data_IF_659574991846
#
_entry.id   IF_659574991846
#
_cell.length_a   1.000
_cell.length_b   1.000
_cell.length_c   1.000
_cell.angle_alpha   90.00
_cell.angle_beta   90.00
_cell.angle_gamma   90.00
#
_symmetry.space_group_name_H-M   'P 1'
#
loop_
_entity.id
_entity.type
_entity.pdbx_description
1 polymer ?
#
# COMPACT_ATOMS: atom_id res chain seq x y z
N UNK A 1 4.14 -7.38 -11.92
CA UNK A 1 3.39 -6.48 -10.99
C UNK A 1 2.08 -5.35 -11.14
N UNK A 2 2.48 -4.96 -12.96
CA UNK A 2 1.68 -4.09 -13.05
C UNK A 2 1.84 -3.03 -12.24
N UNK A 3 2.93 -2.42 -11.98
CA UNK A 3 3.29 -1.34 -11.46
C UNK A 3 3.97 -0.29 -12.40
N UNK A 4 3.36 1.12 -12.41
CA UNK A 4 4.21 1.62 -13.57
C UNK A 4 5.22 2.15 -12.59
N UNK A 5 6.54 2.54 -13.10
CA UNK A 5 7.42 3.60 -11.95
C UNK A 5 7.81 4.76 -12.95
N UNK A 6 7.74 5.61 -11.90
CA UNK A 6 8.41 7.14 -12.78
C UNK A 6 9.46 7.36 -11.72
N UNK A 7 10.45 8.45 -12.43
CA UNK A 7 11.49 8.92 -11.60
C UNK A 7 11.64 10.56 -11.49
N UNK A 8 11.32 11.20 -10.40
CA UNK A 8 10.75 12.43 -10.21
C UNK A 8 12.65 13.02 -9.48
N UNK A 9 13.13 13.78 -10.37
CA UNK A 9 14.43 14.40 -9.80
C UNK A 9 14.79 15.63 -9.74
N UNK A 10 15.34 16.39 -9.08
CA UNK A 10 16.04 17.58 -9.40
C UNK A 10 17.08 18.15 -10.43
N UNK A 11 17.76 16.88 -10.59
CA UNK A 11 18.73 16.47 -11.71
C UNK A 11 18.95 17.36 -12.70
N UNK A 12 19.63 17.05 -13.81
CA UNK A 12 19.50 17.87 -15.28
C UNK A 12 19.07 17.32 -15.96
N UNK A 13 18.23 17.64 -16.96
CA UNK A 13 17.82 15.86 -17.69
C UNK A 13 18.95 15.37 -18.74
N UNK A 14 20.21 15.57 -18.53
CA UNK A 14 20.97 14.92 -18.82
C UNK A 14 21.31 13.42 -18.41
N UNK A 15 21.85 14.15 -16.83
CA UNK A 15 22.12 12.80 -15.66
C UNK A 15 20.62 11.89 -15.38
N UNK A 16 19.68 12.56 -15.55
CA UNK A 16 18.43 11.90 -15.09
C UNK A 16 18.34 11.05 -16.89
N UNK A 17 18.66 11.10 -17.90
CA UNK A 17 18.46 10.25 -18.95
C UNK A 17 19.64 9.48 -18.86
N UNK A 18 20.27 9.28 -18.56
CA UNK A 18 21.53 8.11 -18.12
C UNK A 18 21.22 7.31 -16.78
N UNK A 19 20.88 7.64 -15.80
CA UNK A 19 19.84 6.75 -14.59
C UNK A 19 18.85 6.21 -15.86
N UNK A 20 17.69 6.66 -16.25
CA UNK A 20 16.54 6.06 -16.96
C UNK A 20 16.92 5.35 -17.69
N UNK A 21 17.86 5.04 -18.30
CA UNK A 21 18.51 3.76 -19.17
C UNK A 21 18.89 2.80 -18.37
N UNK A 22 20.03 3.20 -17.95
CA UNK A 22 20.41 2.04 -16.50
C UNK A 22 19.66 0.99 -16.07
N UNK A 23 18.77 1.93 -15.30
CA UNK A 23 17.30 1.47 -14.54
C UNK A 23 16.02 0.80 -15.07
N UNK A 24 16.43 1.43 -16.33
CA UNK A 24 14.75 0.71 -17.28
C UNK A 24 13.72 1.75 -17.00
N UNK A 25 13.81 3.03 -17.13
CA UNK A 25 12.66 3.84 -15.46
C UNK A 25 12.36 4.50 -17.11
N UNK A 26 10.95 4.66 -17.36
CA UNK A 26 10.83 5.04 -19.03
C UNK A 26 9.68 6.23 -18.44
N UNK A 27 9.42 6.62 -17.57
CA UNK A 27 8.77 7.64 -17.37
C UNK A 27 9.88 8.64 -16.06
N UNK A 28 10.12 9.94 -16.71
CA UNK A 28 11.32 10.80 -15.83
C UNK A 28 11.16 12.25 -15.95
N UNK A 29 10.80 12.70 -14.47
CA UNK A 29 10.27 14.46 -14.48
C UNK A 29 11.60 15.12 -14.10
N UNK A 30 12.51 15.62 -14.59
CA UNK A 30 14.12 16.11 -14.20
C UNK A 30 13.42 17.53 -13.86
N UNK A 31 14.55 18.23 -13.34
CA UNK A 31 14.80 19.59 -12.80
C UNK A 31 13.90 20.06 -12.39
N UNK A 32 12.99 19.16 -11.35
CA UNK A 32 12.04 19.50 -10.70
C UNK A 32 12.04 20.20 -9.46
N UNK A 33 12.01 21.31 -8.95
CA UNK A 33 11.91 22.05 -7.44
C UNK A 33 10.70 21.22 -6.66
N UNK A 34 10.98 21.21 -5.25
CA UNK A 34 10.11 20.54 -4.47
C UNK A 34 8.33 20.63 -4.42
N UNK A 35 8.35 21.88 -5.08
CA UNK A 35 7.00 22.15 -5.32
C UNK A 35 6.73 21.61 -6.16
N UNK A 36 7.44 20.96 -7.70
CA UNK A 36 7.01 20.98 -8.96
C UNK A 36 6.78 19.30 -8.49
N UNK A 37 7.87 18.66 -7.60
CA UNK A 37 7.67 17.02 -7.36
C UNK A 37 6.01 17.06 -6.56
N UNK A 38 5.72 17.65 -6.37
CA UNK A 38 4.46 17.71 -5.26
C UNK A 38 2.99 17.75 -6.72
N UNK A 39 3.29 18.90 -7.46
CA UNK A 39 2.36 19.07 -8.43
C UNK A 39 2.22 17.58 -9.52
N UNK A 40 3.78 17.43 -9.56
CA UNK A 40 3.26 15.92 -10.19
C UNK A 40 3.26 14.72 -9.67
N UNK A 41 3.28 14.60 -8.08
CA UNK A 41 2.61 13.76 -7.39
C UNK A 41 0.96 13.67 -7.96
N UNK A 42 0.31 15.07 -7.81
CA UNK A 42 -0.97 15.14 -8.11
C UNK A 42 -1.74 14.83 -9.74
N UNK A 43 -1.13 14.90 -10.19
CA UNK A 43 -0.93 14.70 -11.95
C UNK A 43 -1.01 13.11 -12.17
N UNK A 44 -0.53 12.74 -11.53
CA UNK A 44 0.23 11.31 -11.60
C UNK A 44 -0.59 10.36 -10.62
N UNK A 45 -1.43 11.33 -9.29
CA UNK A 45 -2.64 10.27 -8.97
C UNK A 45 -3.88 10.92 -9.71
N UNK A 46 -4.00 11.52 -10.48
CA UNK A 46 -5.17 12.02 -11.41
C UNK A 46 -5.29 10.83 -12.22
N UNK A 47 -4.25 10.84 -12.89
CA UNK A 47 -3.86 9.85 -14.49
C UNK A 47 -4.01 8.36 -14.05
N UNK A 48 -3.34 8.21 -12.54
CA UNK A 48 -3.44 6.31 -12.12
C UNK A 48 -4.27 5.94 -10.98
N UNK A 49 -4.97 7.02 -10.40
CA UNK A 49 -5.30 6.44 -9.37
C UNK A 49 -4.52 6.68 -7.88
N UNK A 50 -3.86 5.27 -7.79
CA UNK A 50 -2.87 5.34 -6.49
C UNK A 50 -1.79 5.91 -6.58
N UNK A 51 -0.94 6.27 -6.14
CA UNK A 51 0.55 7.00 -6.39
C UNK A 51 1.82 6.03 -4.81
N UNK A 52 2.61 5.38 -5.00
CA UNK A 52 3.27 5.64 -4.12
C UNK A 52 4.59 6.26 -4.49
N UNK A 53 4.99 7.36 -3.57
CA UNK A 53 6.07 8.39 -3.40
C UNK A 53 7.02 7.22 -2.72
N UNK A 54 8.47 7.41 -3.14
CA UNK A 54 9.77 7.10 -2.06
C UNK A 54 10.46 8.15 -2.14
N UNK A 55 11.28 8.46 -1.32
CA UNK A 55 11.94 9.49 -1.04
C UNK A 55 12.93 9.53 0.26
N UNK A 56 14.16 9.92 0.36
CA UNK A 56 14.77 10.26 1.52
C UNK A 56 14.02 11.16 2.23
N UNK A 57 13.27 12.19 1.69
CA UNK A 57 12.85 13.48 2.64
C UNK A 57 13.30 14.24 3.18
N UNK A 58 15.02 14.92 2.03
CA UNK A 58 15.10 16.39 2.75
C UNK A 58 14.17 17.28 2.15
N UNK A 59 13.96 17.16 0.75
CA UNK A 59 13.46 17.79 -0.19
C UNK A 59 12.06 17.42 -0.48
N UNK A 60 11.97 15.88 0.03
CA UNK A 60 10.50 15.01 -0.64
C UNK A 60 9.41 15.41 0.11
N UNK A 61 9.70 15.50 1.52
CA UNK A 61 8.61 15.54 2.35
C UNK A 61 7.50 15.61 2.31
N UNK A 62 7.12 16.75 1.35
CA UNK A 62 5.95 17.68 0.65
C UNK A 62 5.07 16.73 -0.14
N UNK A 63 5.98 15.88 -1.43
CA UNK A 63 5.77 15.08 -2.15
C UNK A 63 5.32 13.63 -1.54
N UNK A 64 5.99 13.38 -0.74
CA UNK A 64 5.38 12.12 0.11
C UNK A 64 4.33 12.36 0.68
N UNK A 65 3.43 13.14 1.45
CA UNK A 65 2.78 13.76 2.14
C UNK A 65 1.55 14.26 1.35
N UNK A 66 2.20 14.12 -0.33
CA UNK A 66 0.91 14.51 -1.56
C UNK A 66 0.46 12.87 -1.86
N UNK A 67 1.40 11.96 -1.70
CA UNK A 67 0.66 10.78 -2.61
C UNK A 67 -0.09 10.03 -1.53
N UNK A 68 -0.74 8.80 -2.29
CA UNK A 68 -1.47 7.76 -1.81
C UNK A 68 -0.78 7.16 -0.65
N UNK A 69 0.37 6.90 -0.50
CA UNK A 69 1.40 6.23 0.75
C UNK A 69 2.35 6.98 0.18
N UNK A 70 2.89 7.80 1.00
CA UNK A 70 4.45 8.16 1.26
C UNK A 70 5.32 7.16 2.28
N UNK A 71 6.60 6.38 1.20
CA UNK A 71 7.54 5.60 2.01
C UNK A 71 8.54 6.47 2.10
N UNK A 72 9.37 6.62 3.28
CA UNK A 72 10.78 7.39 3.44
C UNK A 72 11.84 6.21 3.93
N UNK A 73 12.82 6.70 3.16
CA UNK A 73 14.12 5.69 3.79
C UNK A 73 14.53 5.96 5.18
N UNK A 74 14.96 5.23 6.05
CA UNK A 74 15.16 4.86 7.57
C UNK A 74 16.48 5.51 7.59
N UNK A 75 17.68 5.15 7.29
CA UNK A 75 19.24 5.33 7.76
C UNK A 75 19.71 6.59 6.99
N UNK A 76 19.22 6.75 5.46
CA UNK A 76 19.44 8.35 4.91
C UNK A 76 18.21 9.34 4.93
N UNK A 77 17.20 9.15 5.76
CA UNK A 77 15.89 9.95 5.64
C UNK A 77 15.98 10.91 6.67
N UNK A 78 15.42 12.33 6.34
CA UNK A 78 15.51 13.22 7.61
C UNK A 78 14.08 12.85 8.34
N UNK A 79 14.87 13.57 9.81
CA UNK A 79 13.68 13.12 10.72
C UNK A 79 12.09 13.98 10.33
N UNK A 80 12.11 14.98 9.54
CA UNK A 80 10.90 15.53 8.58
C UNK A 80 10.17 14.49 7.54
N UNK A 81 11.12 14.12 7.29
CA UNK A 81 10.47 12.86 6.36
C UNK A 81 10.11 11.19 6.60
N UNK A 82 10.38 10.89 8.12
CA UNK A 82 10.37 9.80 9.10
C UNK A 82 8.57 10.43 9.52
N UNK A 83 8.31 11.59 9.85
CA UNK A 83 7.62 11.85 10.58
C UNK A 83 5.89 11.73 9.35
N UNK A 84 6.37 12.38 8.31
CA UNK A 84 5.52 12.04 7.19
C UNK A 84 4.77 11.19 6.20
N UNK A 85 6.30 10.07 6.46
CA UNK A 85 5.84 8.60 6.19
C UNK A 85 4.88 7.96 6.07
N UNK A 86 3.98 7.25 5.56
CA UNK A 86 3.60 6.23 5.97
C UNK A 86 3.88 4.42 6.07
N UNK A 87 5.02 4.26 5.35
CA UNK A 87 5.74 3.00 5.48
C UNK A 87 7.47 3.44 5.53
N UNK A 88 8.21 3.09 6.49
CA UNK A 88 9.62 3.49 6.24
C UNK A 88 10.61 2.08 6.14
N UNK A 89 11.21 2.35 5.08
CA UNK A 89 12.68 1.30 4.84
C UNK A 89 13.86 1.69 5.91
N UNK A 90 13.73 0.64 6.59
CA UNK A 90 14.49 0.83 7.48
C UNK A 90 16.29 0.48 7.03
N UNK A 91 16.12 0.13 6.38
CA UNK A 91 17.70 -0.65 5.56
C UNK A 91 17.82 0.35 4.62
N UNK A 92 17.03 0.92 3.84
CA UNK A 92 17.36 2.24 2.87
C UNK A 92 17.45 1.12 1.39
N UNK A 93 17.12 -0.28 1.34
CA UNK A 93 16.98 -0.87 0.53
C UNK A 93 15.55 -1.07 -0.24
N UNK A 94 16.15 -0.25 -1.56
CA UNK A 94 15.05 -0.20 -2.98
C UNK A 94 13.99 -1.67 -2.99
N UNK A 95 15.01 -2.49 -3.07
CA UNK A 95 14.51 -3.75 -3.13
C UNK A 95 13.51 -4.60 -2.65
N UNK A 96 13.34 -4.04 -1.34
CA UNK A 96 12.37 -4.29 -0.26
C UNK A 96 10.86 -3.87 -0.70
N UNK A 97 10.82 -2.84 -1.47
CA UNK A 97 9.45 -2.31 -1.98
C UNK A 97 8.78 -2.77 -2.74
N UNK A 98 9.13 -3.59 -3.75
CA UNK A 98 8.84 -4.71 -4.37
C UNK A 98 8.03 -5.92 -3.28
N UNK A 99 8.44 -6.55 -2.21
CA UNK A 99 8.52 -7.35 -0.98
C UNK A 99 7.24 -6.50 -0.54
N UNK A 100 7.32 -5.55 -0.04
CA UNK A 100 6.28 -4.80 0.86
C UNK A 100 4.95 -4.59 -0.37
N UNK A 101 4.98 -4.05 -1.31
CA UNK A 101 3.98 -4.26 -2.46
C UNK A 101 3.09 -5.22 -2.07
N UNK A 102 3.89 -6.76 -2.51
CA UNK A 102 3.44 -7.74 -2.68
C UNK A 102 2.77 -8.09 -1.22
N UNK A 103 3.31 -8.29 -0.43
CA UNK A 103 2.61 -8.22 1.25
C UNK A 103 1.57 -7.20 1.53
N UNK A 104 1.62 -6.68 1.16
CA UNK A 104 0.11 -5.57 1.15
C UNK A 104 -1.14 -5.59 0.64
N UNK A 105 -0.65 -6.50 -0.53
CA UNK A 105 -1.22 -6.72 -1.33
C UNK A 105 -1.97 -8.09 -1.09
N UNK A 106 -1.21 -9.02 -0.42
CA UNK A 106 -1.46 -10.43 0.53
C UNK A 106 -2.73 -10.05 1.53
N UNK A 107 -2.21 -8.96 2.36
CA UNK A 107 -2.66 -8.26 3.31
C UNK A 107 -4.54 -8.30 2.74
N UNK A 108 -4.67 -7.38 1.96
CA UNK A 108 -5.51 -6.84 1.38
C UNK A 108 -6.49 -8.31 0.98
N UNK A 109 -6.16 -9.43 0.14
CA UNK A 109 -6.50 -9.95 -0.57
C UNK A 109 -7.26 -11.16 0.96
N UNK A 110 -6.61 -11.46 1.77
CA UNK A 110 -7.24 -11.73 2.86
C UNK A 110 -8.27 -10.86 4.24
N UNK A 111 -8.36 -9.87 4.31
CA UNK A 111 -9.11 -8.67 4.74
C UNK A 111 -10.46 -8.85 3.70
N UNK A 112 -10.19 -9.09 2.66
CA UNK A 112 -11.16 -9.37 1.43
C UNK A 112 -11.94 -10.49 1.73
N UNK A 113 -11.32 -11.45 1.56
CA UNK A 113 -11.61 -12.84 1.85
C UNK A 113 -12.48 -13.02 3.36
N UNK A 114 -11.85 -12.36 4.30
CA UNK A 114 -12.72 -12.97 5.92
C UNK A 114 -13.61 -11.93 5.59
N UNK A 115 -13.90 -10.37 5.29
CA UNK A 115 -15.03 -10.13 5.49
C UNK A 115 -15.84 -10.73 4.62
N UNK A 116 -16.09 -11.34 3.20
CA UNK A 116 -16.97 -12.01 2.25
C UNK A 116 -17.17 -12.78 2.99
N UNK A 117 -16.43 -14.01 4.22
CA UNK A 117 -16.78 -15.04 4.51
C UNK A 117 -17.64 -14.43 5.66
N UNK A 118 -17.39 -13.43 6.72
CA UNK A 118 -18.22 -13.09 8.15
C UNK A 118 -19.47 -12.53 7.60
N UNK A 119 -19.52 -12.10 6.49
CA UNK A 119 -21.08 -11.24 5.54
C UNK A 119 -22.02 -12.26 5.48
N UNK A 120 -21.23 -13.60 4.40
CA UNK A 120 -21.95 -14.97 3.91
C UNK A 120 -22.44 -15.54 5.16
N UNK A 121 -21.86 -15.55 6.63
CA UNK A 121 -21.49 -16.20 7.57
C UNK A 121 -23.16 -15.72 7.97
N UNK A 122 -23.20 -14.31 8.51
CA UNK A 122 -24.16 -13.15 9.15
C UNK A 122 -25.36 -13.39 8.58
N UNK A 123 -25.23 -13.05 7.27
CA UNK A 123 -26.41 -13.15 6.38
C UNK A 123 -27.64 -14.75 6.34
N UNK A 124 -26.23 -15.62 5.78
CA UNK A 124 -27.02 -16.99 6.54
C UNK A 124 -27.39 -17.44 7.84
N UNK A 125 -27.12 -16.89 8.74
CA UNK A 125 -27.83 -16.96 10.09
C UNK A 125 -28.87 -16.21 9.68
N UNK A 126 -28.97 -14.75 9.61
CA UNK A 126 -30.40 -14.25 9.58
C UNK A 126 -31.49 -14.80 8.81
N UNK A 127 -31.10 -15.73 7.54
CA UNK A 127 -32.02 -16.44 6.71
C UNK A 127 -33.00 -17.52 7.18
N UNK A 128 -31.67 -18.50 8.22
CA UNK A 128 -32.17 -19.46 8.85
C UNK A 128 -32.47 -18.80 10.47
N UNK A 129 -32.62 -18.14 10.79
CA UNK A 129 -33.45 -17.62 11.90
C UNK A 129 -35.28 -17.36 11.63
N UNK A 130 -34.99 -16.39 10.51
CA UNK A 130 -36.01 -15.88 9.34
C UNK A 130 -36.83 -17.40 9.32
N UNK A 131 -36.46 -18.58 8.58
CA UNK A 131 -37.27 -20.17 8.53
C UNK A 131 -36.96 -20.73 9.85
N UNK A 132 -37.18 -20.68 10.95
CA UNK A 132 -37.15 -21.17 12.42
C UNK A 132 -36.59 -22.26 12.17
N UNK A 133 -35.33 -22.87 11.54
CA UNK A 133 -34.67 -23.64 11.34
C UNK A 133 -33.05 -23.95 11.81
N UNK A 134 -32.75 -22.68 12.71
CA UNK A 134 -31.88 -22.32 13.44
C UNK A 134 -32.00 -22.83 14.99
N UNK A 135 -31.58 -23.34 15.33
CA UNK A 135 -31.83 -23.47 17.48
C UNK A 135 -30.85 -22.33 17.46
N UNK A 136 -30.98 -21.70 18.29
CA UNK A 136 -30.22 -20.47 19.48
C UNK A 136 -28.65 -21.67 19.45
N UNK A 137 -28.47 -22.22 19.74
CA UNK A 137 -27.11 -22.83 19.79
C UNK A 137 -26.32 -23.01 18.88
N UNK A 138 -26.65 -23.49 17.69
CA UNK A 138 -26.28 -23.38 16.56
C UNK A 138 -25.90 -21.88 15.80
N UNK A 139 -26.52 -21.38 16.42
CA UNK A 139 -26.36 -19.73 15.34
C UNK A 139 -25.10 -19.43 16.51
N UNK A 140 -25.13 -19.18 18.13
CA UNK A 140 -23.95 -19.13 18.77
C UNK A 140 -22.44 -20.23 18.29
N UNK A 141 -23.00 -21.15 17.88
CA UNK A 141 -21.55 -21.99 17.46
C UNK A 141 -21.47 -21.67 15.84
N UNK A 142 -22.23 -21.39 15.32
CA UNK A 142 -21.63 -20.76 13.71
C UNK A 142 -21.08 -19.54 14.25
N UNK A 143 -21.64 -18.45 14.57
CA UNK A 143 -20.79 -17.26 14.91
C UNK A 143 -19.48 -17.39 15.21
N UNK A 144 -19.70 -17.72 16.51
CA UNK A 144 -17.81 -17.93 17.28
C UNK A 144 -17.42 -18.64 16.20
N UNK A 145 -17.47 -20.00 15.54
CA UNK A 145 -16.81 -20.64 15.16
C UNK A 145 -16.58 -19.80 13.73
N UNK A 146 -17.25 -19.00 13.15
CA UNK A 146 -16.49 -18.18 12.20
C UNK A 146 -15.87 -17.06 12.47
N UNK A 147 -15.86 -16.48 13.58
CA UNK A 147 -14.43 -16.21 13.81
C UNK A 147 -13.24 -16.47 14.27
N UNK A 148 -13.36 -17.76 14.78
CA UNK A 148 -11.98 -18.55 14.93
C UNK A 148 -11.58 -18.65 13.65
N UNK A 149 -12.34 -19.01 12.82
CA UNK A 149 -11.92 -19.11 10.88
C UNK A 149 -11.02 -17.95 10.67
N UNK A 150 -11.76 -16.98 10.81
CA UNK A 150 -11.41 -15.44 10.22
C UNK A 150 -9.89 -15.39 11.02
N UNK A 151 -9.92 -15.56 12.26
CA UNK A 151 -8.43 -15.66 12.81
C UNK A 151 -7.47 -15.83 11.78
N UNK A 152 -7.81 -17.11 12.42
CA UNK A 152 -6.80 -19.12 11.34
C UNK A 152 -6.64 -17.97 10.51
N UNK A 153 -7.12 -17.42 9.38
CA UNK A 153 -6.65 -17.02 7.81
C UNK A 153 -6.44 -16.09 8.30
N UNK A 154 -6.21 -14.96 8.67
CA UNK A 154 -5.07 -13.90 9.15
C UNK A 154 -4.14 -14.31 9.53
N UNK A 155 -3.96 -15.49 10.11
CA UNK A 155 -2.69 -15.54 11.14
C UNK A 155 -1.95 -16.27 9.82
N UNK A 156 -2.23 -17.03 8.53
CA UNK A 156 -1.40 -17.21 6.94
C UNK A 156 -0.42 -15.68 7.02
N UNK A 157 -0.85 -14.12 7.42
CA UNK A 157 0.00 -13.48 6.99
C UNK A 157 1.36 -13.27 7.85
N UNK A 158 1.75 -14.14 9.05
CA UNK A 158 2.62 -13.94 9.56
C UNK A 158 3.67 -14.87 9.07
N UNK A 159 3.33 -15.45 8.05
CA UNK A 159 4.10 -16.73 7.23
C UNK A 159 4.81 -15.90 5.66
#
# INVERSE_FOLDING_TARGET
MGVKVAMLTGDRPESAAVIARETGVSLVYSGLLPEDKVKQVHLLREQYGQVLMVGDGVNDAPALAAATVGMGMGVSGSGTALEVADVVLMNDNIEEIAWVISQARRAQRTVKQNMFFAITVILALIAGNFLQDVALPLGVVGHEGSTILVILNGLRLLR
#
